data_IF_140622126962
#
_entry.id   IF_140622126962
#
_cell.length_a   1.000
_cell.length_b   1.000
_cell.length_c   1.000
_cell.angle_alpha   90.00
_cell.angle_beta   90.00
_cell.angle_gamma   90.00
#
_symmetry.space_group_name_H-M   'P 1'
#
loop_
_entity.id
_entity.type
_entity.pdbx_description
1 polymer ?
#
# COMPACT_ATOMS: atom_id res chain seq x y z
N UNK A 1 -12.26 -16.69 25.12
CA UNK A 1 -13.47 -15.49 24.34
C UNK A 1 -12.46 -14.06 25.74
N UNK A 2 -11.40 -13.79 24.67
CA UNK A 2 -11.05 -12.39 25.19
C UNK A 2 -12.01 -11.18 24.70
N UNK A 3 -12.12 -10.30 25.35
CA UNK A 3 -12.85 -9.48 25.01
C UNK A 3 -12.05 -8.89 24.26
N UNK A 4 -12.28 -7.97 23.41
CA UNK A 4 -12.28 -7.04 22.54
C UNK A 4 -11.73 -5.37 22.90
N UNK A 5 -11.03 -4.60 24.15
CA UNK A 5 -11.04 -3.53 24.42
C UNK A 5 -10.79 -2.52 23.26
N UNK A 6 -11.98 -1.60 23.12
CA UNK A 6 -11.50 -0.56 21.85
C UNK A 6 -11.07 -0.58 20.63
N UNK A 7 -11.31 -0.67 19.41
CA UNK A 7 -10.58 -0.54 18.24
C UNK A 7 -10.04 0.39 18.31
N UNK A 8 -8.49 0.97 18.45
CA UNK A 8 -7.87 1.41 18.62
C UNK A 8 -7.26 1.42 16.89
N UNK A 9 -7.37 2.51 15.98
CA UNK A 9 -7.07 2.14 15.01
C UNK A 9 -5.19 2.41 14.99
N UNK A 10 -4.38 1.43 14.45
CA UNK A 10 -3.15 1.41 14.41
C UNK A 10 -2.57 2.29 13.85
N UNK A 11 -1.13 2.53 14.38
CA UNK A 11 0.03 3.08 13.56
C UNK A 11 0.06 3.05 11.96
N UNK A 12 -0.35 1.90 11.80
CA UNK A 12 -0.18 1.03 10.36
C UNK A 12 -1.02 2.07 9.66
N UNK A 13 -2.63 1.56 10.26
CA UNK A 13 -3.85 1.95 9.45
C UNK A 13 -4.12 3.38 9.05
N UNK A 14 -3.76 4.09 10.33
CA UNK A 14 -3.50 5.57 10.07
C UNK A 14 -2.34 6.08 8.81
N UNK A 15 -1.30 5.32 9.07
CA UNK A 15 -0.19 5.22 7.81
C UNK A 15 -0.83 4.99 6.50
N UNK A 16 -1.71 3.94 6.43
CA UNK A 16 -2.42 3.42 4.86
C UNK A 16 -2.98 4.55 4.77
N UNK A 17 -4.20 4.89 5.55
CA UNK A 17 -5.02 6.31 5.09
C UNK A 17 -4.47 7.62 4.80
N UNK A 18 -3.57 8.01 5.62
CA UNK A 18 -2.47 9.18 5.38
C UNK A 18 -2.19 8.35 3.84
N UNK A 19 -1.21 7.76 3.81
CA UNK A 19 -1.06 7.39 2.15
C UNK A 19 -1.65 7.47 1.23
N UNK A 20 -3.02 7.34 1.23
CA UNK A 20 -3.77 7.06 0.38
C UNK A 20 -4.03 8.77 0.17
N UNK A 21 -4.60 9.51 1.26
CA UNK A 21 -4.88 11.03 1.40
C UNK A 21 -3.78 11.80 0.69
N UNK A 22 -2.85 11.39 0.78
CA UNK A 22 -1.61 12.42 0.40
C UNK A 22 -1.00 11.81 -1.04
N UNK A 23 -1.99 10.91 -1.40
CA UNK A 23 -1.55 10.45 -3.20
C UNK A 23 -2.40 11.28 -4.13
N UNK A 24 -3.66 11.82 -3.40
CA UNK A 24 -4.67 12.59 -3.87
C UNK A 24 -4.08 13.83 -4.37
N UNK A 25 -3.10 14.80 -4.05
CA UNK A 25 -2.20 15.82 -4.34
C UNK A 25 -1.59 16.16 -5.74
N UNK A 26 -2.21 16.65 -6.78
CA UNK A 26 -2.00 16.50 -8.13
C UNK A 26 -0.24 16.22 -8.82
N UNK A 27 0.64 16.66 -8.19
CA UNK A 27 2.27 16.45 -8.16
C UNK A 27 2.82 15.27 -7.65
N UNK A 28 2.38 14.58 -6.69
CA UNK A 28 2.33 13.45 -6.27
C UNK A 28 1.45 12.23 -6.51
N UNK A 29 0.65 12.36 -7.08
CA UNK A 29 -0.55 12.01 -8.36
C UNK A 29 0.44 11.34 -9.35
N UNK A 30 0.54 12.14 -10.18
CA UNK A 30 1.71 12.01 -11.54
C UNK A 30 2.67 10.91 -11.30
N UNK A 31 3.45 10.92 -10.53
CA UNK A 31 4.75 10.30 -9.93
C UNK A 31 4.22 9.15 -9.68
N UNK A 32 2.65 8.79 -8.96
CA UNK A 32 2.42 7.65 -8.20
C UNK A 32 1.69 7.26 -9.33
N UNK A 33 1.18 7.08 -10.56
CA UNK A 33 0.63 6.58 -11.53
C UNK A 33 1.29 6.20 -12.59
N UNK A 34 2.59 7.06 -12.73
CA UNK A 34 3.71 6.69 -13.66
C UNK A 34 4.18 5.31 -12.61
N UNK A 35 4.33 5.44 -11.59
CA UNK A 35 5.08 3.84 -10.71
C UNK A 35 4.34 2.96 -10.90
N UNK A 36 2.71 3.33 -10.66
CA UNK A 36 1.86 2.20 -10.85
C UNK A 36 1.82 1.33 -12.13
N UNK A 37 2.10 2.18 -13.24
CA UNK A 37 1.81 2.27 -14.81
C UNK A 37 3.04 1.04 -15.43
N UNK A 38 3.97 1.28 -14.63
CA UNK A 38 5.24 0.54 -14.33
C UNK A 38 5.30 -0.56 -13.74
N UNK A 39 4.47 -1.08 -12.96
CA UNK A 39 4.53 -2.32 -12.07
C UNK A 39 3.75 -3.00 -13.06
N UNK A 40 1.99 -2.88 -13.51
CA UNK A 40 1.09 -3.24 -14.14
C UNK A 40 2.14 -3.74 -15.78
N UNK A 41 2.88 -2.84 -16.24
CA UNK A 41 3.58 -3.44 -17.35
C UNK A 41 4.47 -4.21 -17.05
N UNK A 42 5.51 -4.63 -15.97
CA UNK A 42 6.18 -5.19 -15.45
C UNK A 42 5.65 -6.45 -15.64
N UNK A 43 4.19 -6.53 -14.89
CA UNK A 43 3.51 -7.96 -14.21
C UNK A 43 2.98 -8.51 -15.93
N UNK A 44 2.68 -7.76 -16.40
CA UNK A 44 1.94 -8.36 -17.92
C UNK A 44 3.22 -9.14 -18.15
N UNK A 45 4.24 -8.44 -18.45
CA UNK A 45 5.34 -9.10 -19.14
C UNK A 45 5.83 -10.00 -19.15
N UNK A 46 6.00 -10.31 -17.46
CA UNK A 46 6.69 -11.01 -16.38
C UNK A 46 5.83 -12.25 -16.73
N UNK A 47 4.73 -12.07 -16.19
CA UNK A 47 3.26 -13.30 -16.33
C UNK A 47 2.83 -14.06 -17.85
N UNK A 48 3.80 -13.05 -18.70
CA UNK A 48 3.69 -13.20 -20.28
C UNK A 48 2.09 -13.49 -20.77
N UNK A 49 0.79 -13.06 -20.55
CA UNK A 49 -0.61 -13.14 -20.70
C UNK A 49 -0.77 -11.72 -20.18
N UNK A 50 -1.70 -10.94 -21.39
CA UNK A 50 -2.69 -9.68 -21.31
C UNK A 50 -3.84 -9.69 -20.18
N UNK A 51 -4.20 -11.02 -19.94
CA UNK A 51 -5.85 -10.97 -19.36
C UNK A 51 -5.02 -11.58 -17.68
N UNK A 52 -5.78 -10.80 -16.89
CA UNK A 52 -5.52 -10.89 -15.20
C UNK A 52 -5.72 -12.57 -14.98
N UNK A 53 -7.10 -12.85 -15.68
CA UNK A 53 -7.71 -13.81 -15.01
C UNK A 53 -6.45 -15.53 -15.38
N UNK A 54 -5.59 -14.70 -16.37
CA UNK A 54 -4.16 -16.14 -16.32
C UNK A 54 -3.20 -15.49 -15.97
N UNK A 55 -3.16 -14.49 -15.22
CA UNK A 55 -1.51 -13.49 -14.79
C UNK A 55 -1.99 -13.01 -13.31
N UNK A 56 -2.04 -14.03 -12.23
CA UNK A 56 -1.66 -13.56 -10.84
C UNK A 56 -1.09 -12.01 -10.34
N UNK A 57 0.30 -12.22 -10.61
CA UNK A 57 1.21 -10.77 -10.84
C UNK A 57 0.08 -9.82 -11.44
N UNK A 58 -0.18 -10.02 -12.70
CA UNK A 58 -0.82 -8.61 -13.00
C UNK A 58 -2.13 -8.08 -12.50
N UNK A 59 -2.82 -9.47 -12.14
CA UNK A 59 -4.01 -9.20 -11.50
C UNK A 59 -3.75 -8.51 -9.86
N UNK A 60 -2.85 -8.74 -9.36
CA UNK A 60 -2.86 -8.05 -7.88
C UNK A 60 -2.37 -6.45 -8.52
N UNK A 61 -1.53 -6.30 -9.48
CA UNK A 61 -0.99 -5.19 -9.77
C UNK A 61 -2.13 -3.92 -10.58
N UNK A 62 -3.19 -4.82 -11.08
CA UNK A 62 -4.66 -3.75 -11.13
C UNK A 62 -5.39 -3.65 -10.01
N UNK A 63 -5.33 -4.14 -9.39
CA UNK A 63 -6.29 -4.23 -7.84
C UNK A 63 -5.41 -3.23 -7.37
N UNK A 64 -3.83 -3.01 -7.09
CA UNK A 64 -3.40 -1.87 -6.44
C UNK A 64 -3.88 -0.48 -7.29
N UNK A 65 -3.66 -0.93 -8.23
CA UNK A 65 -3.87 0.42 -9.21
C UNK A 65 -5.25 0.80 -9.05
N UNK A 66 -6.01 0.45 -8.64
CA UNK A 66 -7.77 0.43 -8.85
C UNK A 66 -7.46 1.23 -7.57
N UNK A 67 -6.57 0.56 -6.37
CA UNK A 67 -7.22 1.58 -4.89
C UNK A 67 -6.38 2.65 -4.94
N UNK A 68 -5.80 3.20 -5.77
CA UNK A 68 -5.55 4.39 -5.73
C UNK A 68 -5.62 5.40 -6.89
N UNK A 69 -6.80 4.73 -7.31
CA UNK A 69 -7.69 5.66 -8.61
C UNK A 69 -7.21 5.78 -9.86
N UNK A 70 -5.97 5.16 -10.38
CA UNK A 70 -5.54 5.06 -11.59
C UNK A 70 -6.47 4.44 -12.51
N UNK A 71 -7.13 5.23 -13.53
CA UNK A 71 -8.19 5.66 -14.78
C UNK A 71 -7.60 4.16 -15.74
N UNK A 72 -9.14 3.60 -16.11
CA UNK A 72 -8.90 2.40 -16.69
C UNK A 72 -8.18 2.65 -17.66
N UNK A 73 -8.13 3.36 -18.61
CA UNK A 73 -7.49 3.57 -19.83
C UNK A 73 -5.94 3.52 -19.71
N UNK A 74 -5.43 4.18 -18.29
CA UNK A 74 -4.04 3.88 -18.16
C UNK A 74 -3.98 2.80 -17.55
N UNK A 75 -4.39 1.91 -17.13
CA UNK A 75 -4.47 0.31 -17.05
C UNK A 75 -4.11 -0.49 -18.21
N UNK A 76 -5.36 -0.40 -19.13
CA UNK A 76 -5.10 -0.83 -20.57
C UNK A 76 -3.88 -0.56 -21.27
N UNK A 77 -3.43 0.74 -21.51
CA UNK A 77 -1.98 1.59 -21.88
C UNK A 77 -1.17 0.94 -21.71
N UNK A 78 -0.80 0.85 -20.19
CA UNK A 78 0.33 -0.42 -19.06
C UNK A 78 0.00 -1.56 -19.86
N UNK A 79 -0.98 -2.61 -19.90
CA UNK A 79 -0.53 -3.77 -20.35
C UNK A 79 -0.19 -3.48 -21.80
N UNK A 80 -0.85 -3.15 -22.73
CA UNK A 80 -0.73 -3.15 -24.12
C UNK A 80 0.90 -2.44 -24.37
N UNK A 81 1.57 -1.92 -23.70
CA UNK A 81 3.00 -1.30 -23.45
C UNK A 81 3.89 -2.92 -23.47
N UNK A 82 3.23 -3.49 -22.18
CA UNK A 82 4.33 -4.71 -22.26
C UNK A 82 4.09 -5.69 -23.39
N UNK A 83 2.90 -5.66 -24.36
CA UNK A 83 3.08 -6.83 -25.28
C UNK A 83 3.62 -5.90 -26.74
N UNK A 84 3.96 -4.73 -27.01
CA UNK A 84 4.19 -3.95 -28.04
C UNK A 84 5.71 -3.87 -28.05
N UNK A 85 5.80 -4.00 -29.53
CA UNK A 85 7.15 -3.85 -30.49
C UNK A 85 7.76 -3.07 -30.32
N UNK A 86 8.10 -2.21 -29.14
CA UNK A 86 8.64 -0.77 -28.91
C UNK A 86 10.19 -1.25 -27.83
N UNK A 87 11.00 -0.66 -28.45
CA UNK A 87 12.21 -0.52 -28.11
C UNK A 87 12.56 -0.85 -26.36
N UNK A 88 11.50 0.25 -25.44
CA UNK A 88 11.29 -0.18 -24.02
C UNK A 88 11.15 -1.45 -23.55
N UNK A 89 12.30 -2.23 -24.05
CA UNK A 89 12.59 -3.85 -23.28
C UNK A 89 13.70 -3.27 -22.24
N UNK A 90 13.60 -2.37 -21.21
CA UNK A 90 14.24 -2.47 -20.19
C UNK A 90 13.89 -3.50 -18.81
N UNK A 91 14.87 -4.37 -18.48
CA UNK A 91 14.93 -5.38 -17.84
C UNK A 91 14.69 -5.14 -16.25
N UNK A 92 13.30 -4.65 -15.59
CA UNK A 92 13.04 -4.33 -14.46
C UNK A 92 13.49 -5.24 -13.42
N UNK A 93 14.38 -5.27 -12.53
CA UNK A 93 14.20 -6.27 -11.32
C UNK A 93 13.77 -5.41 -9.86
N UNK A 94 13.48 -6.25 -9.43
CA UNK A 94 12.69 -6.19 -7.94
C UNK A 94 13.62 -6.14 -6.81
N UNK A 95 14.21 -4.49 -6.01
CA UNK A 95 14.97 -5.32 -5.20
C UNK A 95 14.40 -4.78 -4.23
N UNK A 96 14.70 -5.62 -2.72
CA UNK A 96 14.48 -4.87 -1.01
C UNK A 96 15.78 -3.80 -0.61
N UNK A 97 15.15 -3.12 0.04
CA UNK A 97 16.24 -2.13 0.96
C UNK A 97 15.78 -1.70 1.84
N UNK A 98 16.52 -2.15 3.07
CA UNK A 98 17.04 -2.22 4.38
C UNK A 98 17.47 -1.29 5.12
N UNK A 99 17.16 -0.51 6.24
CA UNK A 99 17.92 0.85 6.98
C UNK A 99 17.29 0.90 8.33
N UNK A 100 17.43 1.70 8.80
CA UNK A 100 17.29 2.32 9.56
C UNK A 100 17.24 4.19 9.62
N UNK A 101 16.19 4.13 9.82
CA UNK A 101 16.44 6.00 9.66
C UNK A 101 16.04 6.56 11.06
N UNK A 102 16.21 7.85 11.42
CA UNK A 102 15.84 8.65 12.48
C UNK A 102 15.11 7.93 13.55
N UNK A 103 15.92 8.17 14.84
CA UNK A 103 15.47 7.55 16.57
C UNK A 103 16.00 6.01 16.13
N UNK A 104 16.39 5.50 15.02
CA UNK A 104 16.51 3.57 14.39
C UNK A 104 15.43 3.44 14.51
N UNK A 105 14.27 3.93 13.69
CA UNK A 105 13.47 3.74 13.20
C UNK A 105 13.43 2.43 11.87
N UNK A 106 13.09 1.36 11.89
CA UNK A 106 13.50 0.72 11.15
C UNK A 106 12.52 0.82 9.82
N UNK A 107 13.72 0.88 8.48
CA UNK A 107 12.65 1.44 7.07
C UNK A 107 13.13 -0.22 5.76
N UNK A 108 12.01 0.09 5.60
CA UNK A 108 11.92 -1.64 4.26
C UNK A 108 11.60 -0.76 3.01
N UNK A 109 11.97 -0.43 1.74
CA UNK A 109 12.23 0.04 0.46
C UNK A 109 12.25 -1.14 -0.52
N UNK A 110 10.49 -1.67 -1.23
CA UNK A 110 10.78 -2.29 -2.55
C UNK A 110 11.39 -1.47 -3.62
N UNK A 111 12.16 -1.38 -4.32
CA UNK A 111 12.44 -0.98 -5.60
C UNK A 111 11.67 -1.75 -6.91
N UNK A 112 11.74 -1.20 -7.98
CA UNK A 112 11.68 -2.20 -9.07
C UNK A 112 12.26 -1.26 -9.97
N UNK A 113 13.58 -1.37 -10.20
CA UNK A 113 14.50 -0.91 -11.45
C UNK A 113 15.00 -1.60 -12.42
N UNK A 114 16.13 -0.94 -13.12
CA UNK A 114 16.66 -1.11 -14.52
C UNK A 114 17.83 -0.81 -14.14
N UNK A 115 18.21 -0.27 -13.06
CA UNK A 115 19.67 -0.14 -12.55
C UNK A 115 19.84 -0.21 -11.34
N UNK A 116 20.22 -0.98 -10.53
CA UNK A 116 20.75 -1.54 -8.93
C UNK A 116 21.64 -0.23 -8.60
N UNK A 117 22.24 -0.32 -9.32
CA UNK A 117 23.48 0.78 -8.97
C UNK A 117 22.68 1.88 -8.45
N UNK A 118 22.50 2.41 -9.66
CA UNK A 118 21.88 3.80 -9.40
C UNK A 118 20.50 4.19 -7.83
N UNK A 119 19.92 3.27 -8.13
CA UNK A 119 18.82 3.22 -6.80
C UNK A 119 19.45 2.91 -5.96
N UNK A 120 20.42 2.12 -5.53
CA UNK A 120 21.39 1.77 -3.76
C UNK A 120 21.73 3.13 -3.98
N UNK A 121 22.65 3.75 -4.63
CA UNK A 121 22.78 5.13 -4.36
C UNK A 121 21.97 6.35 -3.86
N UNK A 122 21.18 6.29 -4.54
CA UNK A 122 19.67 7.62 -4.11
C UNK A 122 19.35 7.22 -3.22
N UNK A 123 18.97 5.68 -2.50
CA UNK A 123 18.35 5.55 -1.28
C UNK A 123 19.57 5.59 -0.55
N UNK A 124 20.87 5.47 -0.33
CA UNK A 124 21.57 5.44 0.07
C UNK A 124 22.16 7.16 0.55
N UNK A 125 21.89 7.50 -0.32
CA UNK A 125 21.79 9.25 0.30
C UNK A 125 20.49 9.74 0.54
N UNK A 126 19.40 9.10 0.08
CA UNK A 126 18.03 9.78 1.04
C UNK A 126 18.54 9.36 2.37
N UNK A 127 18.79 7.83 3.12
CA UNK A 127 19.08 7.65 4.50
C UNK A 127 20.16 8.40 5.22
N UNK A 128 21.18 9.07 4.48
CA UNK A 128 21.90 9.44 4.94
C UNK A 128 22.19 10.70 5.52
N UNK A 129 21.17 11.38 4.40
CA UNK A 129 20.97 12.73 4.60
C UNK A 129 19.76 13.14 5.69
N UNK A 130 18.95 12.20 6.22
CA UNK A 130 18.09 12.11 7.09
C UNK A 130 18.62 11.90 8.51
N UNK A 131 20.46 11.12 8.47
CA UNK A 131 20.94 11.01 9.85
C UNK A 131 20.32 9.71 10.07
N UNK A 132 19.84 8.82 9.03
CA UNK A 132 20.19 7.11 9.11
C UNK A 132 21.06 6.25 8.54
N UNK A 133 21.06 5.07 8.02
CA UNK A 133 21.70 4.40 7.52
C UNK A 133 20.86 3.21 6.59
N UNK A 134 21.91 2.79 5.55
CA UNK A 134 21.11 1.87 4.78
C UNK A 134 21.99 0.52 5.50
N UNK A 135 21.50 -0.35 5.53
CA UNK A 135 22.09 -1.94 6.39
C UNK A 135 21.64 -2.49 5.20
N UNK A 136 22.18 -4.03 4.96
CA UNK A 136 22.51 -5.20 4.51
C UNK A 136 21.04 -5.90 4.71
N UNK A 137 20.79 -6.51 3.53
CA UNK A 137 19.81 -7.42 3.85
C UNK A 137 18.97 -8.35 4.42
N UNK A 138 18.21 -8.51 5.05
CA UNK A 138 17.92 -8.87 6.92
C UNK A 138 18.18 -8.01 7.78
N UNK A 139 18.87 -6.97 7.77
CA UNK A 139 18.80 -5.95 8.94
C UNK A 139 17.45 -5.40 9.51
N UNK A 140 16.09 -5.30 8.54
CA UNK A 140 15.05 -4.89 9.25
C UNK A 140 13.90 -5.75 9.08
N UNK A 141 14.00 -6.29 7.91
CA UNK A 141 12.70 -7.92 7.30
C UNK A 141 12.10 -8.20 8.49
N UNK A 142 13.19 -8.67 8.95
CA UNK A 142 12.69 -9.52 10.59
C UNK A 142 11.46 -8.49 11.46
N UNK A 143 11.22 -7.18 11.20
CA UNK A 143 10.66 -6.89 12.15
C UNK A 143 9.25 -6.50 11.30
N UNK A 144 8.84 -7.13 10.14
CA UNK A 144 7.85 -6.73 9.38
C UNK A 144 7.01 -8.32 9.03
N UNK A 145 5.47 -8.34 9.34
CA UNK A 145 4.82 -9.71 8.64
C UNK A 145 4.50 -8.91 7.07
N UNK A 146 4.33 -9.79 6.07
CA UNK A 146 4.01 -9.69 5.00
C UNK A 146 2.42 -10.24 4.97
N UNK A 147 1.44 -9.72 4.48
CA UNK A 147 -0.03 -9.12 4.44
C UNK A 147 -0.46 -8.64 3.47
N UNK A 148 -1.94 -9.80 3.32
CA UNK A 148 -2.50 -8.91 1.93
C UNK A 148 -3.53 -7.92 2.67
N UNK A 149 -3.89 -6.97 2.04
CA UNK A 149 -4.68 -5.86 2.58
C UNK A 149 -5.75 -4.93 1.87
N UNK A 150 -7.07 -5.15 1.84
CA UNK A 150 -8.49 -4.70 1.32
C UNK A 150 -9.01 -3.56 1.93
N UNK A 151 -9.07 -2.50 1.09
CA UNK A 151 -9.53 -1.24 1.16
C UNK A 151 -11.07 -1.57 1.47
N UNK A 152 -11.48 -1.07 2.14
CA UNK A 152 -13.40 -1.10 1.90
C UNK A 152 -13.78 0.23 2.89
N UNK A 153 -14.38 0.61 1.67
CA UNK A 153 -14.79 2.02 2.13
C UNK A 153 -16.31 1.32 2.92
N UNK A 154 -16.97 2.28 4.40
CA UNK A 154 -17.63 2.37 4.67
C UNK A 154 -19.15 2.47 3.87
N UNK A 155 -18.91 4.20 3.03
CA UNK A 155 -20.32 4.18 1.79
C UNK A 155 -19.59 4.20 0.77
N UNK A 156 -20.28 3.96 -0.51
CA UNK A 156 -20.00 4.06 -1.95
C UNK A 156 -20.63 5.38 -2.69
N UNK A 157 -20.26 5.54 -3.90
CA UNK A 157 -21.01 6.33 -4.56
C UNK A 157 -21.82 5.93 -5.28
N UNK A 158 -23.17 6.78 -5.43
CA UNK A 158 -24.24 6.35 -6.11
C UNK A 158 -24.33 6.85 -7.83
N UNK A 159 -24.00 8.07 -7.86
CA UNK A 159 -23.81 9.00 -9.27
C UNK A 159 -25.19 9.43 -8.96
N UNK A 160 -26.19 9.34 -8.15
CA UNK A 160 -27.39 10.32 -8.21
C UNK A 160 -26.57 11.61 -6.80
N UNK A 161 -27.02 12.93 -8.15
CA UNK A 161 -26.83 14.34 -7.37
C UNK A 161 -28.05 14.71 -6.18
N UNK A 162 -28.44 13.82 -5.50
CA UNK A 162 -29.36 14.24 -4.58
C UNK A 162 -29.25 13.01 -3.78
N UNK A 163 -28.47 11.99 -3.15
CA UNK A 163 -28.06 10.87 -2.99
C UNK A 163 -26.41 10.47 -3.48
N UNK A 164 -25.76 11.44 -2.78
CA UNK A 164 -24.21 11.04 -3.35
C UNK A 164 -23.86 9.80 -3.57
N UNK A 165 -23.64 9.44 -1.88
CA UNK A 165 -23.06 8.18 -1.43
C UNK A 165 -24.23 7.07 -0.38
N UNK A 166 -24.23 6.25 -0.25
CA UNK A 166 -24.93 4.79 0.17
C UNK A 166 -24.20 3.73 1.31
N UNK A 167 -24.86 3.89 1.91
CA UNK A 167 -23.98 2.56 3.11
C UNK A 167 -23.61 1.19 1.91
N UNK A 168 -22.35 0.76 2.22
CA UNK A 168 -21.97 -0.45 1.49
C UNK A 168 -21.97 -1.56 2.04
N UNK A 169 -22.64 -2.03 1.87
CA UNK A 169 -24.15 -3.28 2.63
C UNK A 169 -23.25 -3.39 4.12
N UNK A 170 -22.81 -4.88 4.36
CA UNK A 170 -22.06 -5.29 5.51
C UNK A 170 -20.79 -4.28 6.37
N UNK A 171 -20.67 -3.29 5.44
CA UNK A 171 -19.36 -2.67 5.79
C UNK A 171 -19.59 -0.65 6.59
N UNK A 172 -21.32 -1.20 6.67
CA UNK A 172 -21.53 0.07 7.05
C UNK A 172 -21.75 0.03 8.96
N UNK A 173 -22.12 -1.28 8.85
CA UNK A 173 -21.78 -1.65 10.74
C UNK A 173 -21.05 -2.21 10.71
N UNK A 174 -20.43 -2.40 11.78
CA UNK A 174 -18.88 -3.09 12.84
C UNK A 174 -19.29 -4.44 12.93
N UNK A 175 -20.33 -4.66 13.41
CA UNK A 175 -20.98 -6.60 13.51
C UNK A 175 -21.03 -7.46 12.63
N UNK A 176 -22.25 -6.24 11.66
CA UNK A 176 -22.28 -7.26 10.42
C UNK A 176 -20.79 -7.17 9.78
N UNK A 177 -20.31 -6.68 9.27
CA UNK A 177 -19.09 -6.38 9.15
C UNK A 177 -17.53 -7.27 9.37
N UNK A 178 -17.35 -7.28 10.34
CA UNK A 178 -17.13 -8.49 11.44
C UNK A 178 -16.69 -10.07 10.90
N UNK A 179 -18.58 -10.09 10.70
CA UNK A 179 -19.13 -11.37 10.16
C UNK A 179 -18.86 -11.56 9.05
N UNK A 180 -19.17 -10.61 7.60
CA UNK A 180 -18.75 -10.50 6.50
C UNK A 180 -16.99 -11.03 6.36
N UNK A 181 -15.83 -10.02 6.92
CA UNK A 181 -14.74 -10.75 7.45
C UNK A 181 -14.54 -12.09 7.64
N UNK A 182 -15.44 -12.37 8.61
CA UNK A 182 -14.76 -14.06 9.08
C UNK A 182 -15.55 -15.04 8.15
N UNK A 183 -16.71 -14.80 7.69
CA UNK A 183 -16.83 -15.62 6.59
C UNK A 183 -16.12 -15.70 5.08
N UNK A 184 -15.28 -14.20 4.89
CA UNK A 184 -14.84 -14.58 3.54
C UNK A 184 -13.51 -14.80 4.15
N UNK A 185 -12.63 -15.11 5.12
CA UNK A 185 -11.70 -15.66 5.53
C UNK A 185 -10.46 -14.54 5.59
N UNK A 186 -11.25 -12.95 5.88
CA UNK A 186 -10.08 -12.14 6.64
C UNK A 186 -9.75 -12.72 8.36
N UNK A 187 -8.24 -12.29 8.31
CA UNK A 187 -7.18 -12.64 9.28
C UNK A 187 -7.91 -11.66 10.23
N UNK A 188 -7.90 -10.20 9.91
CA UNK A 188 -8.20 -9.15 10.99
C UNK A 188 -8.60 -8.18 10.39
N UNK A 189 -8.93 -7.27 10.54
CA UNK A 189 -9.86 -5.88 10.26
C UNK A 189 -9.58 -4.73 11.24
N UNK A 190 -9.59 -3.16 10.38
CA UNK A 190 -9.08 -2.29 11.39
C UNK A 190 -10.17 -1.30 10.85
N UNK A 191 -10.59 -0.50 11.74
CA UNK A 191 -11.41 1.06 11.17
C UNK A 191 -10.02 2.04 11.27
N UNK A 192 -10.42 2.99 9.54
CA UNK A 192 -9.81 3.82 9.41
C UNK A 192 -10.81 4.60 8.95
N UNK A 193 -11.79 5.22 9.91
CA UNK A 193 -12.47 6.32 9.73
C UNK A 193 -13.75 6.03 8.52
N UNK A 194 -12.93 6.61 7.50
CA UNK A 194 -14.26 6.60 6.14
C UNK A 194 -14.45 5.11 5.33
N UNK A 195 -13.43 4.01 6.11
CA UNK A 195 -12.79 2.70 5.73
C UNK A 195 -12.62 1.72 6.30
N UNK A 196 -12.69 0.94 6.16
CA UNK A 196 -11.99 -0.68 6.47
C UNK A 196 -10.91 -1.01 6.15
N UNK A 197 -9.85 -1.36 7.17
CA UNK A 197 -8.76 -2.20 6.14
C UNK A 197 -8.85 -3.43 6.60
N UNK A 198 -8.88 -4.56 5.81
CA UNK A 198 -8.84 -5.93 5.77
C UNK A 198 -7.54 -6.31 6.00
N UNK A 199 -6.91 -7.15 7.00
CA UNK A 199 -5.68 -8.18 6.31
C UNK A 199 -5.94 -9.70 6.47
N UNK A 200 -5.46 -10.11 5.93
CA UNK A 200 -5.14 -11.56 5.35
C UNK A 200 -3.77 -11.91 4.89
N UNK A 201 -4.11 -13.90 4.75
CA UNK A 201 -2.39 -13.94 4.38
C UNK A 201 -2.06 -13.87 2.92
N UNK A 202 -1.09 -13.76 2.61
CA UNK A 202 -0.59 -12.83 1.50
C UNK A 202 -1.08 -13.80 0.04
N UNK A 203 -1.59 -15.28 0.55
CA UNK A 203 -2.48 -16.26 -0.49
C UNK A 203 -3.34 -15.98 -0.64
N UNK A 204 -4.06 -15.90 0.07
CA UNK A 204 -5.54 -15.71 0.12
C UNK A 204 -6.10 -14.31 0.00
N UNK A 205 -5.35 -12.73 -0.49
CA UNK A 205 -5.68 -11.82 -0.37
C UNK A 205 -7.38 -11.97 -1.78
N UNK A 206 -6.89 -12.41 -2.82
CA UNK A 206 -7.89 -12.33 -4.04
C UNK A 206 -8.64 -13.24 -3.78
N UNK A 207 -8.83 -14.25 -2.80
CA UNK A 207 -10.23 -14.78 -2.42
C UNK A 207 -10.93 -14.18 -1.63
N UNK A 208 -10.36 -13.47 -0.18
CA UNK A 208 -11.16 -13.28 0.66
C UNK A 208 -11.41 -11.52 -0.35
N UNK A 209 -10.98 -10.97 -0.96
CA UNK A 209 -12.00 -9.70 -1.66
C UNK A 209 -13.01 -10.15 -2.55
N UNK A 210 -12.70 -11.49 -3.38
CA UNK A 210 -13.95 -11.90 -4.23
C UNK A 210 -14.99 -12.75 -3.23
N UNK A 211 -15.12 -13.17 -2.19
CA UNK A 211 -15.43 -13.27 -1.68
C UNK A 211 -16.56 -12.21 -0.65
N UNK A 212 -15.65 -11.11 0.02
CA UNK A 212 -16.12 -9.54 0.36
C UNK A 212 -17.04 -9.24 -0.60
N UNK A 213 -17.10 -9.16 -2.33
CA UNK A 213 -17.51 -8.31 -3.30
C UNK A 213 -18.88 -9.43 -3.55
N UNK A 214 -18.92 -10.93 -3.61
CA UNK A 214 -19.68 -11.63 -3.76
C UNK A 214 -20.86 -11.30 -2.30
N UNK A 215 -20.61 -11.25 -1.40
CA UNK A 215 -21.28 -10.81 -0.15
C UNK A 215 -21.70 -9.01 -0.37
N UNK A 216 -22.40 -8.71 -1.47
CA UNK A 216 -22.50 -7.54 -1.61
C UNK A 216 -21.60 -6.32 -0.83
N UNK A 217 -20.72 -6.50 -0.40
CA UNK A 217 -19.34 -5.32 0.35
C UNK A 217 -18.51 -4.93 -1.01
N UNK A 218 -18.96 -3.67 -1.47
CA UNK A 218 -17.87 -3.04 -2.48
C UNK A 218 -15.99 -2.74 -2.02
N UNK A 219 -15.24 -3.26 -2.47
CA UNK A 219 -13.86 -2.96 -2.24
C UNK A 219 -13.27 -2.04 -2.91
N UNK A 220 -12.29 -1.30 -2.84
CA UNK A 220 -11.44 -0.04 -3.41
C UNK A 220 -10.09 -0.25 -3.47
N UNK A 221 -9.71 -1.05 -3.32
CA UNK A 221 -8.16 -2.25 -4.01
C UNK A 221 -7.94 -2.90 -3.00
N UNK A 222 -7.19 -3.69 -3.43
CA UNK A 222 -6.35 -4.73 -2.92
C UNK A 222 -4.49 -4.95 -2.92
N UNK A 223 -4.01 -4.70 -2.47
CA UNK A 223 -2.43 -4.74 -2.29
C UNK A 223 -1.97 -5.73 -1.20
N UNK A 224 -0.48 -6.02 -1.53
CA UNK A 224 0.66 -6.69 -0.64
C UNK A 224 0.91 -5.43 -0.25
N UNK A 225 1.23 -5.93 1.56
CA UNK A 225 1.91 -4.83 2.64
C UNK A 225 2.77 -5.70 3.56
N UNK A 226 3.78 -4.58 3.89
CA UNK A 226 4.24 -5.43 5.17
C UNK A 226 4.09 -4.52 6.20
N UNK A 227 3.89 -4.86 7.72
CA UNK A 227 3.11 -4.58 8.95
C UNK A 227 4.02 -4.78 9.89
N UNK A 228 4.19 -3.62 10.55
CA UNK A 228 5.32 -4.27 11.52
C UNK A 228 4.64 -5.11 12.67
N UNK A 229 5.46 -5.65 12.92
CA UNK A 229 5.36 -7.17 14.08
C UNK A 229 5.20 -6.23 15.49
N UNK A 230 6.12 -5.32 15.97
CA UNK A 230 6.69 -4.77 16.86
C UNK A 230 6.65 -3.12 16.48
N UNK A 231 5.50 -2.09 16.45
CA UNK A 231 5.40 -0.81 16.48
C UNK A 231 6.55 -0.28 17.27
N UNK A 232 7.50 0.76 16.94
CA UNK A 232 7.94 1.45 17.40
C UNK A 232 7.78 3.43 17.85
N UNK A 233 7.49 3.27 19.32
CA UNK A 233 7.16 4.47 19.96
C UNK A 233 8.35 5.94 19.77
N UNK A 234 7.60 6.65 18.75
CA UNK A 234 9.17 7.87 18.92
C UNK A 234 8.08 9.09 19.21
N UNK A 235 9.00 10.71 19.46
CA UNK A 235 8.89 11.32 20.03
C UNK A 235 8.05 12.32 18.47
N UNK A 236 7.38 13.44 18.57
CA UNK A 236 6.68 13.66 17.45
C UNK A 236 7.73 14.91 16.48
N UNK A 237 9.23 15.50 17.51
CA UNK A 237 9.92 15.45 16.89
C UNK A 237 10.49 14.56 15.41
N UNK A 238 11.24 13.23 16.32
CA UNK A 238 11.72 12.08 15.72
C UNK A 238 11.15 11.83 14.66
N UNK A 239 9.32 11.73 14.57
CA UNK A 239 8.18 11.03 13.69
C UNK A 239 8.63 12.29 12.48
N UNK A 240 8.64 13.57 12.74
CA UNK A 240 8.25 14.69 11.56
C UNK A 240 9.74 13.98 10.78
N UNK A 241 11.18 13.61 11.19
CA UNK A 241 12.28 13.24 10.79
C UNK A 241 12.52 12.27 10.06
N UNK A 242 11.31 10.95 10.39
CA UNK A 242 11.65 9.83 9.89
C UNK A 242 10.29 9.77 8.74
N UNK A 243 9.16 10.79 8.96
CA UNK A 243 8.15 11.05 7.45
C UNK A 243 9.35 12.02 6.27
N UNK A 244 9.96 12.74 6.97
CA UNK A 244 10.70 13.41 5.51
C UNK A 244 11.63 12.34 4.95
N UNK A 245 12.61 11.62 5.69
CA UNK A 245 12.96 10.43 5.41
C UNK A 245 11.77 9.08 4.41
N UNK A 246 10.75 9.35 4.45
CA UNK A 246 9.81 8.61 3.62
C UNK A 246 9.56 8.64 2.84
N UNK A 247 9.14 10.43 2.62
CA UNK A 247 8.45 11.24 1.79
C UNK A 247 10.03 11.34 0.43
N UNK A 248 11.02 11.76 1.12
CA UNK A 248 12.21 11.69 0.31
C UNK A 248 12.58 10.11 -0.66
N UNK A 249 12.21 9.01 0.57
CA UNK A 249 12.64 7.81 -0.70
C UNK A 249 10.99 7.68 -1.63
N UNK A 250 10.06 8.28 -0.87
CA UNK A 250 8.42 7.67 -2.27
C UNK A 250 9.04 8.47 -3.49
N UNK A 251 9.48 9.81 -3.40
CA UNK A 251 10.04 10.53 -4.60
C UNK A 251 10.88 9.59 -5.48
N UNK A 252 11.28 8.64 -5.21
CA UNK A 252 12.29 8.18 -5.99
C UNK A 252 11.64 7.42 -6.82
N UNK A 253 11.83 7.51 -8.33
CA UNK A 253 11.19 7.17 -9.24
C UNK A 253 10.81 5.49 -9.14
N UNK A 254 12.12 4.63 -8.55
CA UNK A 254 12.42 3.28 -9.03
C UNK A 254 11.32 3.06 -7.75
N UNK A 255 11.82 3.71 -6.55
CA UNK A 255 10.80 2.76 -5.41
C UNK A 255 9.50 2.79 -5.57
N UNK A 256 8.82 1.46 -5.09
CA UNK A 256 7.35 1.40 -5.16
C UNK A 256 6.78 1.01 -4.40
N UNK A 257 7.35 1.28 -2.85
CA UNK A 257 6.44 0.86 -1.29
C UNK A 257 8.10 1.12 -0.44
N UNK A 258 7.34 2.15 0.53
CA UNK A 258 8.16 2.14 1.39
C UNK A 258 7.49 1.92 2.74
N UNK A 259 8.21 1.14 3.96
CA UNK A 259 7.38 0.78 5.00
C UNK A 259 8.89 1.21 6.51
N UNK A 260 8.14 1.47 7.49
CA UNK A 260 8.49 1.91 8.51
C UNK A 260 7.89 1.38 9.69
N UNK A 261 8.81 1.16 11.10
CA UNK A 261 7.68 0.68 12.16
C UNK A 261 7.50 1.34 13.23
N UNK A 262 7.76 2.73 12.40
CA UNK A 262 6.96 3.34 13.51
C UNK A 262 5.51 3.48 13.95
N UNK A 263 4.90 3.58 15.11
CA UNK A 263 4.09 4.01 15.50
C UNK A 263 3.54 5.02 15.30
N UNK A 264 2.53 5.92 14.73
CA UNK A 264 1.38 7.00 14.34
C UNK A 264 0.24 6.96 15.09
N UNK A 265 0.84 7.72 16.81
CA UNK A 265 -0.13 8.08 17.21
C UNK A 265 -1.14 9.04 17.11
N UNK A 266 -2.00 9.60 17.68
CA UNK A 266 -2.84 10.12 17.50
C UNK A 266 -2.15 12.16 17.61
N UNK A 267 -1.27 11.43 18.61
CA UNK A 267 -0.54 13.35 18.59
C UNK A 267 0.58 13.21 17.68
N UNK A 268 1.35 12.34 17.09
CA UNK A 268 1.43 12.32 15.51
C UNK A 268 1.00 12.67 14.86
N UNK A 269 -0.32 12.27 14.58
CA UNK A 269 -1.03 12.40 13.34
C UNK A 269 -1.38 13.72 12.99
N UNK A 270 -1.79 14.44 14.19
CA UNK A 270 -1.98 15.44 13.96
C UNK A 270 -0.65 16.49 13.98
N UNK A 271 0.19 16.31 14.37
CA UNK A 271 1.62 17.14 14.47
C UNK A 271 1.95 17.35 13.17
N UNK A 272 1.71 15.94 12.17
CA UNK A 272 2.03 15.80 10.56
C UNK A 272 1.18 16.37 9.84
N UNK A 273 -0.43 16.66 10.32
CA UNK A 273 -1.07 17.61 9.61
C UNK A 273 -0.92 19.07 9.39
N UNK A 274 -0.55 19.20 10.75
CA UNK A 274 0.29 20.67 10.63
C UNK A 274 1.02 21.43 9.59
#
# INVERSE_FOLDING_TARGET
IAMLEGTYMSGHSKWATTKHRKAAQDAKRSALFSKLSRNITVAAKEGGDPNPDNNASLAAAIEKAKGYSLPKDKIKVAIDKAFGSGKDSANYETVVYEGYGPAGVAVLCEALTDNRNRTAADVRAAFSHAGGNLGTSGSVAFQFERKGQIMVPKEVETGDKKNPVKPNGAAADEEEFMLAVAEAGGDDYEDAEDEWIVYTSPTDLMAVKKALEEADVVTKGAEMTMVPTTPATVSVSDAKKVMRLVDRLEELEDLQNVYHVMDITDEIAEALDE
#
